data_IF_023547560818
#
_entry.id   IF_023547560818
#
_cell.length_a   1.000
_cell.length_b   1.000
_cell.length_c   1.000
_cell.angle_alpha   90.00
_cell.angle_beta   90.00
_cell.angle_gamma   90.00
#
_symmetry.space_group_name_H-M   'P 1'
#
loop_
_entity.id
_entity.type
_entity.pdbx_description
1 polymer ?
#
# COMPACT_ATOMS: atom_id res chain seq x y z
N UNK A 1 -24.43 7.57 32.95
CA UNK A 1 -24.85 5.86 33.67
C UNK A 1 -23.87 5.42 33.67
N UNK A 2 -23.73 4.62 32.31
CA UNK A 2 -22.06 3.90 32.27
C UNK A 2 -21.04 4.82 32.04
N UNK A 3 -20.53 6.03 32.20
CA UNK A 3 -19.11 6.09 32.59
C UNK A 3 -19.00 5.94 34.09
N UNK A 4 -20.26 6.94 34.43
CA UNK A 4 -20.22 6.79 35.95
C UNK A 4 -20.15 5.44 36.73
N UNK A 5 -20.02 4.26 36.58
CA UNK A 5 -20.00 3.09 37.06
C UNK A 5 -18.69 2.14 36.40
N UNK A 6 -17.82 3.43 35.52
CA UNK A 6 -16.46 2.99 35.29
C UNK A 6 -16.25 1.84 34.10
N UNK A 7 -17.58 2.02 33.44
CA UNK A 7 -17.25 0.67 32.34
C UNK A 7 -16.94 1.53 31.18
N UNK A 8 -16.00 0.60 30.41
CA UNK A 8 -15.68 0.90 29.72
C UNK A 8 -16.67 0.92 27.91
N UNK A 9 -16.59 2.08 27.59
CA UNK A 9 -17.22 1.85 26.76
C UNK A 9 -16.76 3.04 25.35
N UNK A 10 -17.05 2.58 24.49
CA UNK A 10 -16.70 3.18 22.96
C UNK A 10 -17.58 3.23 21.79
N UNK A 11 -17.64 4.58 20.97
CA UNK A 11 -18.90 4.57 20.31
C UNK A 11 -18.26 3.70 19.14
N UNK A 12 -19.00 2.69 18.15
CA UNK A 12 -18.95 2.34 17.29
C UNK A 12 -19.08 3.87 15.86
N UNK A 13 -17.78 3.62 15.30
CA UNK A 13 -17.03 4.36 14.38
C UNK A 13 -17.25 4.14 13.17
N UNK A 14 -17.87 5.25 12.20
CA UNK A 14 -17.59 5.34 10.93
C UNK A 14 -15.79 5.49 10.49
N UNK A 15 -15.65 4.68 9.58
CA UNK A 15 -14.41 5.54 8.79
C UNK A 15 -14.54 6.65 8.32
N UNK A 16 -15.37 7.26 8.07
CA UNK A 16 -15.48 8.97 7.94
C UNK A 16 -15.34 9.48 9.68
N UNK A 17 -15.91 8.99 10.11
CA UNK A 17 -15.58 9.93 11.68
C UNK A 17 -14.00 9.20 12.16
N UNK A 18 -13.86 8.53 11.93
CA UNK A 18 -12.27 8.11 12.30
C UNK A 18 -11.13 8.77 11.65
N UNK A 19 -11.63 9.24 10.38
CA UNK A 19 -10.52 9.99 9.77
C UNK A 19 -10.56 10.99 10.23
N UNK A 20 -11.08 11.68 10.77
CA UNK A 20 -11.51 12.97 11.70
C UNK A 20 -11.52 13.57 12.94
N UNK A 21 -11.32 12.08 13.91
CA UNK A 21 -11.18 11.79 15.01
C UNK A 21 -10.05 12.42 15.78
N UNK A 22 -10.25 13.46 16.77
CA UNK A 22 -9.05 14.39 17.29
C UNK A 22 -7.77 12.96 17.47
N UNK A 23 -8.35 12.12 18.27
CA UNK A 23 -6.71 11.24 19.32
C UNK A 23 -5.93 10.95 17.54
N UNK A 24 -6.83 10.17 16.40
CA UNK A 24 -5.96 9.98 15.00
C UNK A 24 -5.60 10.73 14.46
N UNK A 25 -6.23 12.29 14.68
CA UNK A 25 -5.35 13.27 13.70
C UNK A 25 -3.93 13.62 14.85
N UNK A 26 -3.78 13.50 15.93
CA UNK A 26 -3.04 13.98 16.99
C UNK A 26 -1.95 13.10 17.16
N UNK A 27 -2.27 11.64 16.68
CA UNK A 27 -1.64 10.64 16.42
C UNK A 27 -0.95 10.30 15.27
N UNK A 28 -1.39 11.46 14.43
CA UNK A 28 -0.93 11.00 12.97
C UNK A 28 -1.00 9.84 12.26
N UNK A 29 -2.28 9.04 12.86
CA UNK A 29 -2.95 7.46 12.22
C UNK A 29 -2.47 7.15 11.01
N UNK A 30 -3.15 8.24 9.96
CA UNK A 30 -2.94 8.13 8.39
C UNK A 30 -2.19 9.33 8.14
N UNK A 31 -1.28 8.80 7.02
CA UNK A 31 -0.38 9.40 6.25
C UNK A 31 -0.65 9.96 4.60
N UNK A 32 -0.27 11.09 3.84
CA UNK A 32 -1.05 11.21 2.89
C UNK A 32 -0.26 10.54 1.14
N UNK A 33 -0.25 10.17 1.20
CA UNK A 33 0.23 9.62 -0.30
C UNK A 33 -0.20 9.66 -1.24
N UNK A 34 0.38 10.13 -2.50
CA UNK A 34 -0.07 10.30 -3.99
C UNK A 34 -0.11 9.07 -5.10
N UNK A 35 -1.17 9.03 -5.70
CA UNK A 35 -0.99 7.93 -6.70
C UNK A 35 -0.27 8.39 -7.99
N UNK A 36 -0.39 7.23 -9.17
CA UNK A 36 0.20 7.31 -10.48
C UNK A 36 -0.27 8.51 -10.87
N UNK A 37 -1.58 8.92 -10.44
CA UNK A 37 -2.21 9.96 -11.58
C UNK A 37 -2.43 11.64 -10.63
N UNK A 38 -1.36 11.63 -9.36
CA UNK A 38 -1.56 12.55 -8.89
C UNK A 38 -2.48 13.11 -7.98
N UNK A 39 -3.38 11.96 -7.35
CA UNK A 39 -4.14 12.09 -6.91
C UNK A 39 -4.13 11.82 -5.62
N UNK A 40 -4.05 12.82 -4.11
CA UNK A 40 -3.88 12.48 -3.26
C UNK A 40 -4.47 11.17 -2.16
N UNK A 41 -4.33 10.41 -1.79
CA UNK A 41 -5.14 9.19 -0.57
C UNK A 41 -4.32 9.15 0.57
N UNK A 42 -5.18 8.87 1.49
CA UNK A 42 -4.60 8.89 3.16
C UNK A 42 -4.42 7.12 3.25
N UNK A 43 -3.53 6.90 3.76
CA UNK A 43 -3.52 5.50 4.51
C UNK A 43 -3.10 5.73 5.95
N UNK A 44 -3.39 4.06 6.16
CA UNK A 44 -3.19 4.27 7.99
C UNK A 44 -0.96 4.00 7.84
N UNK A 45 -1.07 4.54 8.67
CA UNK A 45 0.53 5.47 8.93
C UNK A 45 1.14 3.72 9.55
N UNK A 46 2.19 3.42 9.53
CA UNK A 46 2.89 2.68 10.43
C UNK A 46 3.03 2.59 11.72
N UNK A 47 2.48 1.32 12.72
CA UNK A 47 2.57 1.23 13.85
C UNK A 47 3.09 -0.09 14.36
N UNK A 48 3.74 0.07 15.26
CA UNK A 48 3.85 0.79 16.70
C UNK A 48 4.39 2.13 15.82
N UNK A 49 4.77 3.17 16.92
CA UNK A 49 5.54 4.34 16.68
C UNK A 49 6.78 4.27 17.57
N UNK A 50 7.51 3.91 16.67
CA UNK A 50 8.98 3.29 17.58
C UNK A 50 9.72 4.86 17.70
N UNK A 51 10.42 5.22 18.69
CA UNK A 51 11.15 6.40 18.91
C UNK A 51 12.45 6.01 18.27
N UNK A 52 13.29 5.57 18.40
CA UNK A 52 14.61 5.26 17.84
C UNK A 52 14.78 5.08 16.41
N UNK A 53 13.64 4.13 15.51
CA UNK A 53 13.87 3.74 14.38
C UNK A 53 12.10 3.72 13.91
N UNK A 54 11.45 5.19 14.07
CA UNK A 54 10.73 5.63 13.52
C UNK A 54 10.19 4.39 11.80
N UNK A 55 9.15 3.33 11.61
CA UNK A 55 9.06 3.49 10.26
C UNK A 55 7.86 4.55 9.66
N UNK A 56 8.28 4.61 7.87
CA UNK A 56 7.16 5.28 7.07
C UNK A 56 6.84 4.69 5.86
N UNK A 57 5.97 4.86 5.13
CA UNK A 57 5.45 4.27 3.61
C UNK A 57 6.53 4.80 3.03
N UNK A 58 7.75 4.08 2.19
CA UNK A 58 7.95 4.95 1.03
C UNK A 58 7.71 4.87 -0.34
N UNK A 59 6.76 3.92 -0.73
CA UNK A 59 5.51 3.59 -1.42
C UNK A 59 4.29 3.20 -1.41
N UNK A 60 3.75 3.45 -2.05
CA UNK A 60 2.36 2.60 -2.30
C UNK A 60 2.70 1.02 -2.86
N UNK A 61 3.50 1.44 -3.84
CA UNK A 61 3.13 -0.27 -4.93
C UNK A 61 4.20 -0.21 -5.74
N UNK A 62 5.02 -0.56 -5.97
CA UNK A 62 5.20 -0.69 -7.79
C UNK A 62 4.30 -0.90 -8.40
N UNK A 63 4.37 -0.33 -9.67
CA UNK A 63 3.79 -0.68 -11.04
C UNK A 63 4.22 -2.50 -11.08
N UNK A 64 2.61 -3.05 -11.79
CA UNK A 64 2.83 -4.67 -11.84
C UNK A 64 4.03 -4.73 -12.88
N UNK A 65 4.99 -5.41 -12.36
CA UNK A 65 5.80 -6.44 -13.10
C UNK A 65 7.01 -5.38 -13.07
N UNK A 66 7.26 -4.34 -12.55
CA UNK A 66 8.40 -3.80 -12.64
C UNK A 66 9.53 -4.42 -12.10
N UNK A 67 9.81 -5.37 -11.37
CA UNK A 67 10.66 -6.52 -10.59
C UNK A 67 10.92 -7.36 -11.65
N UNK A 68 9.98 -8.03 -12.39
CA UNK A 68 10.15 -9.15 -12.99
C UNK A 68 11.31 -9.27 -14.03
N UNK A 69 12.28 -8.55 -14.29
CA UNK A 69 13.55 -8.96 -15.34
C UNK A 69 14.80 -8.73 -14.46
N UNK A 70 14.25 -7.97 -13.22
CA UNK A 70 16.02 -7.78 -12.22
C UNK A 70 15.71 -9.34 -11.34
N UNK A 71 14.53 -9.57 -10.67
CA UNK A 71 14.68 -11.27 -10.49
C UNK A 71 14.83 -12.44 -11.16
N UNK A 72 13.91 -12.13 -12.51
CA UNK A 72 14.13 -13.44 -13.29
C UNK A 72 15.24 -14.01 -14.01
N UNK A 73 15.68 -12.72 -14.69
CA UNK A 73 17.23 -12.40 -15.30
C UNK A 73 18.36 -12.32 -14.54
N UNK A 74 17.90 -11.09 -13.51
CA UNK A 74 19.28 -11.15 -12.61
C UNK A 74 19.77 -11.81 -11.52
N UNK A 75 18.76 -12.59 -10.72
CA UNK A 75 18.72 -13.03 -9.49
C UNK A 75 19.06 -14.75 -9.75
N UNK A 76 17.87 -15.03 -10.81
CA UNK A 76 17.80 -16.34 -11.27
C UNK A 76 18.33 -16.79 -12.50
N UNK A 77 18.92 -15.92 -12.58
CA UNK A 77 19.40 -16.12 -13.86
C UNK A 77 19.06 -16.95 -15.54
N UNK A 78 17.91 -16.52 -15.41
CA UNK A 78 17.07 -16.73 -16.79
C UNK A 78 17.82 -15.74 -18.15
N UNK A 79 18.21 -16.48 -19.34
CA UNK A 79 18.51 -15.96 -20.07
C UNK A 79 17.15 -14.99 -20.86
N UNK A 80 17.61 -13.87 -21.69
CA UNK A 80 17.10 -12.99 -21.96
C UNK A 80 15.60 -13.77 -22.86
N UNK A 81 16.65 -15.04 -23.93
CA UNK A 81 15.61 -15.58 -24.69
C UNK A 81 14.75 -16.20 -23.82
N UNK A 82 14.67 -16.91 -23.15
CA UNK A 82 13.59 -17.54 -21.69
C UNK A 82 12.65 -16.95 -21.55
N UNK A 83 12.83 -15.38 -20.89
CA UNK A 83 12.74 -14.30 -20.45
C UNK A 83 11.37 -13.61 -21.85
N UNK A 84 11.73 -13.37 -23.20
CA UNK A 84 10.74 -13.28 -23.79
C UNK A 84 9.71 -14.36 -24.08
N UNK A 85 10.03 -15.76 -23.99
CA UNK A 85 9.13 -16.96 -24.74
C UNK A 85 8.19 -17.00 -23.45
N UNK A 86 8.83 -16.38 -22.49
CA UNK A 86 7.59 -16.80 -20.86
C UNK A 86 6.56 -15.23 -21.44
N UNK A 87 7.46 -14.11 -21.56
CA UNK A 87 6.08 -13.26 -21.91
C UNK A 87 5.43 -13.23 -23.21
N UNK A 88 5.92 -13.55 -24.04
CA UNK A 88 5.16 -13.96 -25.23
C UNK A 88 4.24 -14.76 -24.85
N UNK A 89 4.22 -15.94 -24.31
CA UNK A 89 3.06 -17.08 -23.65
C UNK A 89 2.13 -16.53 -23.03
N UNK A 90 2.34 -15.17 -22.19
CA UNK A 90 1.28 -14.64 -21.01
C UNK A 90 1.67 -15.29 -19.73
N UNK A 91 3.27 -15.58 -19.48
CA UNK A 91 3.27 -16.63 -18.37
C UNK A 91 3.90 -15.35 -17.36
N UNK A 92 4.22 -14.32 -17.89
CA UNK A 92 4.63 -13.01 -16.90
C UNK A 92 4.18 -11.62 -17.59
N UNK A 93 4.35 -10.65 -16.84
CA UNK A 93 3.96 -9.56 -17.31
C UNK A 93 5.20 -9.50 -18.07
N UNK A 94 4.53 -8.72 -19.74
CA UNK A 94 5.93 -7.97 -20.13
C UNK A 94 6.30 -7.11 -20.12
N UNK A 95 7.66 -6.35 -20.12
CA UNK A 95 8.35 -5.02 -19.91
C UNK A 95 7.10 -4.21 -20.46
N UNK A 96 7.06 -3.18 -18.75
CA UNK A 96 5.69 -2.63 -18.75
C UNK A 96 5.43 -0.86 -19.74
N UNK A 97 4.78 -1.58 -20.60
CA UNK A 97 4.25 -0.18 -20.83
C UNK A 97 2.34 -0.62 -20.95
N UNK A 98 1.80 -0.05 -19.89
CA UNK A 98 0.84 -0.11 -19.83
C UNK A 98 0.01 0.22 -18.29
N UNK A 99 -0.78 1.66 -18.23
CA UNK A 99 -1.08 1.95 -16.65
C UNK A 99 -2.21 0.76 -16.04
N UNK A 100 -2.05 0.05 -15.89
CA UNK A 100 -2.79 -1.08 -15.01
C UNK A 100 -3.26 -0.46 -14.29
N UNK A 101 -4.93 0.48 -14.39
CA UNK A 101 -5.85 1.05 -13.21
C UNK A 101 -6.07 -0.42 -12.03
N UNK A 102 -5.56 -0.55 -10.73
CA UNK A 102 -5.77 -1.92 -10.17
C UNK A 102 -7.34 -2.40 -10.40
N UNK A 103 -7.59 -3.81 -10.26
CA UNK A 103 -8.50 -4.10 -10.19
C UNK A 103 -9.72 -3.55 -9.11
N UNK A 104 -10.85 -2.96 -9.51
CA UNK A 104 -11.60 -2.77 -8.97
C UNK A 104 -12.20 -3.77 -8.17
N UNK A 105 -12.41 -4.09 -7.29
CA UNK A 105 -12.87 -5.43 -6.92
C UNK A 105 -14.64 -4.75 -6.57
N UNK A 106 -15.39 -5.79 -7.06
CA UNK A 106 -17.33 -5.48 -6.81
C UNK A 106 -17.60 -4.50 -6.37
#
# INVERSE_FOLDING_TARGET
ALRAAEIAVGRIQSIAEIARDPQFVARGAFESATLEDGRPMQVPAVVPRLSATPGATRWLGPALGVDTRAILGGWLGLADEALRSLAEGGVIGGDAAAGGSAPTAS
#
